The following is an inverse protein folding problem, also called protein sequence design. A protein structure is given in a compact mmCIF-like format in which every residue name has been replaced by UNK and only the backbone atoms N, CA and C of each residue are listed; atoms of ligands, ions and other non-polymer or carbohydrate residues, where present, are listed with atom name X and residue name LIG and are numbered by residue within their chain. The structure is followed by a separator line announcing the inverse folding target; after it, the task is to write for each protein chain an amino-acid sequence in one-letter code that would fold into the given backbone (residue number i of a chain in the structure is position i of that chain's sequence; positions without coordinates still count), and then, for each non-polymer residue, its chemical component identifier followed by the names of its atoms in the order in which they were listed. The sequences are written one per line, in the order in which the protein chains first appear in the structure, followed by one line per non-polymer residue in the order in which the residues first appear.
data_IF_222961474612
#
_entry.id   IF_222961474612
#
_cell.length_a   1.000
_cell.length_b   1.000
_cell.length_c   1.000
_cell.angle_alpha   90.00
_cell.angle_beta   90.00
_cell.angle_gamma   90.00
#
_symmetry.space_group_name_H-M   'P 1'
#
loop_
_entity.id
_entity.type
_entity.pdbx_description
1 polymer ?
#
# COMPACT_ATOMS: atom_id res chain seq x y z
N UNK A 1 16.12 21.07 -38.62
CA UNK A 1 16.77 22.35 -37.04
C UNK A 1 16.80 21.18 -36.08
N UNK A 2 17.78 21.54 -35.39
CA UNK A 2 17.56 20.65 -34.04
C UNK A 2 17.05 20.89 -32.90
N UNK A 3 16.18 19.69 -32.64
CA UNK A 3 15.19 20.02 -31.42
C UNK A 3 15.79 19.60 -29.88
N UNK A 4 16.31 20.98 -29.48
CA UNK A 4 16.89 20.67 -27.83
C UNK A 4 15.92 20.52 -26.65
N UNK A 5 15.88 19.14 -26.53
CA UNK A 5 15.13 18.63 -25.45
C UNK A 5 15.97 19.15 -24.23
N UNK A 6 14.54 19.99 -23.86
CA UNK A 6 15.04 20.65 -22.39
C UNK A 6 14.24 19.75 -21.53
N UNK A 7 15.01 19.01 -20.40
CA UNK A 7 14.87 18.14 -19.40
C UNK A 7 14.51 18.82 -18.29
N UNK A 8 13.12 19.21 -18.03
CA UNK A 8 12.81 20.09 -16.86
C UNK A 8 12.76 19.02 -15.69
N UNK A 9 13.72 18.73 -15.00
CA UNK A 9 13.63 17.81 -13.52
C UNK A 9 12.83 18.29 -12.65
N UNK A 10 12.25 17.78 -11.82
CA UNK A 10 10.92 17.94 -10.71
C UNK A 10 11.86 17.85 -9.63
N UNK A 11 12.18 19.19 -9.20
CA UNK A 11 13.02 19.45 -7.83
C UNK A 11 12.19 20.34 -7.50
N UNK A 12 11.10 20.05 -6.36
CA UNK A 12 10.47 20.46 -5.36
C UNK A 12 11.49 21.22 -4.36
N UNK A 13 12.10 21.92 -4.06
CA UNK A 13 12.98 22.89 -3.20
C UNK A 13 11.71 23.49 -2.48
N UNK A 14 11.38 23.25 -1.54
CA UNK A 14 10.56 24.25 -0.55
C UNK A 14 11.37 24.85 0.78
N UNK A 15 12.38 25.60 0.68
CA UNK A 15 13.06 26.80 1.59
C UNK A 15 12.09 27.49 1.98
N UNK A 16 11.68 27.32 3.52
CA UNK A 16 11.69 28.26 4.30
C UNK A 16 12.98 28.84 5.19
N UNK A 17 13.00 30.27 5.28
CA UNK A 17 14.26 30.34 5.54
C UNK A 17 14.12 31.02 6.80
N UNK A 18 15.85 30.62 7.63
CA UNK A 18 15.82 31.17 8.90
C UNK A 18 17.26 32.09 8.99
N UNK A 19 17.37 33.12 9.30
CA UNK A 19 18.31 34.16 9.32
C UNK A 19 19.20 33.93 9.81
N UNK A 20 20.51 34.30 9.44
CA UNK A 20 21.95 34.75 9.82
C UNK A 20 22.07 34.46 11.36
N UNK A 21 23.52 34.44 11.68
CA UNK A 21 24.80 34.32 12.01
C UNK A 21 25.89 33.80 11.31
N UNK A 22 27.25 35.24 11.52
CA UNK A 22 28.31 34.08 10.78
C UNK A 22 29.32 34.75 12.41
N UNK A 23 30.41 33.67 12.57
CA UNK A 23 31.70 34.52 12.87
C UNK A 23 32.86 34.50 12.25
N UNK A 24 33.72 35.38 11.95
CA UNK A 24 35.33 35.13 11.83
C UNK A 24 35.63 34.09 10.92
N UNK A 25 36.80 34.64 10.12
CA UNK A 25 37.81 33.40 9.30
C UNK A 25 38.99 32.93 9.96
N UNK A 26 39.21 31.72 9.77
CA UNK A 26 40.59 30.98 10.50
C UNK A 26 41.47 30.92 9.10
N UNK A 27 42.94 31.12 9.57
CA UNK A 27 44.15 31.12 8.50
C UNK A 27 44.05 29.65 7.77
N UNK A 28 45.05 29.58 6.74
CA UNK A 28 44.98 28.20 5.86
C UNK A 28 46.21 27.35 6.35
N UNK A 29 45.85 26.26 6.67
CA UNK A 29 46.72 25.05 6.94
C UNK A 29 47.06 24.58 5.45
N UNK A 30 48.42 23.35 5.53
CA UNK A 30 48.44 22.99 4.30
C UNK A 30 47.96 22.03 3.50
N UNK A 31 48.21 21.56 2.15
CA UNK A 31 47.75 20.51 1.48
C UNK A 31 48.89 19.40 1.76
N UNK A 32 48.13 18.35 2.01
CA UNK A 32 48.77 16.97 2.10
C UNK A 32 48.41 16.01 1.05
N UNK A 33 49.43 15.72 0.05
CA UNK A 33 48.96 14.81 -1.04
C UNK A 33 48.40 13.80 -0.54
N UNK A 34 47.29 13.04 -0.70
CA UNK A 34 46.97 11.68 -0.75
C UNK A 34 45.93 11.40 -1.48
N UNK A 35 45.86 10.92 -3.02
CA UNK A 35 44.40 10.59 -3.49
C UNK A 35 44.86 8.96 -3.74
N UNK A 36 44.12 8.45 -2.45
CA UNK A 36 43.57 6.90 -2.70
C UNK A 36 41.92 7.49 -3.30
N UNK A 37 41.86 6.79 -4.47
CA UNK A 37 40.86 6.84 -5.55
C UNK A 37 39.50 6.01 -4.84
N UNK A 38 38.79 6.29 -3.56
CA UNK A 38 37.51 5.85 -2.72
C UNK A 38 36.62 6.15 -4.16
N UNK A 39 36.42 5.09 -5.03
CA UNK A 39 34.97 5.20 -5.02
C UNK A 39 33.55 5.75 -4.71
N UNK A 40 33.13 6.32 -5.36
CA UNK A 40 32.11 7.08 -4.79
C UNK A 40 30.79 6.11 -4.20
N UNK A 41 30.37 6.29 -2.76
CA UNK A 41 29.80 5.11 -2.37
C UNK A 41 28.58 4.81 -3.30
N UNK A 42 28.32 3.84 -3.60
CA UNK A 42 27.35 3.00 -4.34
C UNK A 42 26.13 3.20 -4.19
N UNK A 43 25.69 4.44 -5.00
CA UNK A 43 24.18 5.32 -4.36
C UNK A 43 23.18 3.34 -4.51
N UNK A 44 22.58 3.53 -3.04
CA UNK A 44 21.42 2.47 -3.28
C UNK A 44 20.67 2.73 -4.22
N UNK A 45 19.43 1.43 -4.41
CA UNK A 45 18.76 1.22 -5.43
C UNK A 45 17.98 2.29 -5.86
N UNK A 46 18.22 3.24 -6.78
CA UNK A 46 17.41 4.16 -6.68
C UNK A 46 15.90 3.61 -7.46
N UNK A 47 14.88 3.70 -7.61
CA UNK A 47 13.76 2.95 -8.32
C UNK A 47 12.99 3.85 -9.21
N UNK A 48 12.79 3.54 -10.03
CA UNK A 48 12.55 4.15 -11.48
C UNK A 48 12.39 5.37 -11.35
N UNK A 49 13.58 5.68 -12.54
CA UNK A 49 13.02 7.24 -12.70
C UNK A 49 11.19 8.01 -12.93
N UNK A 50 11.07 9.03 -12.11
CA UNK A 50 10.08 10.04 -12.18
C UNK A 50 9.72 10.05 -13.55
N UNK A 51 9.07 10.16 -14.11
CA UNK A 51 8.03 10.17 -15.25
C UNK A 51 8.27 11.60 -15.22
N UNK A 52 8.86 12.73 -16.86
CA UNK A 52 8.71 13.60 -16.59
C UNK A 52 8.33 14.42 -18.57
N UNK A 53 8.15 15.33 -18.14
CA UNK A 53 7.59 16.57 -19.32
C UNK A 53 8.75 17.17 -20.21
N UNK A 54 8.48 16.74 -21.42
CA UNK A 54 9.50 16.81 -22.58
C UNK A 54 9.29 18.04 -22.88
N UNK A 55 8.25 18.71 -22.77
CA UNK A 55 7.77 20.55 -23.18
C UNK A 55 7.54 21.00 -22.15
N UNK A 56 7.51 22.56 -22.50
CA UNK A 56 7.09 23.81 -21.74
C UNK A 56 5.36 23.46 -21.50
N UNK A 57 4.52 23.33 -22.88
CA UNK A 57 3.42 23.56 -23.10
C UNK A 57 2.79 22.28 -22.37
N UNK A 58 3.41 20.51 -22.17
CA UNK A 58 2.97 19.85 -21.92
C UNK A 58 2.85 19.87 -19.93
N UNK A 59 4.68 20.59 -19.68
CA UNK A 59 4.71 20.88 -18.07
C UNK A 59 3.25 21.68 -18.14
N UNK A 60 2.83 22.88 -18.27
CA UNK A 60 2.13 23.79 -18.17
C UNK A 60 0.70 23.19 -18.01
N UNK A 61 0.31 22.29 -19.01
CA UNK A 61 -0.82 21.48 -19.48
C UNK A 61 -1.06 20.64 -18.13
N UNK A 62 0.03 19.84 -17.64
CA UNK A 62 0.25 18.84 -16.74
C UNK A 62 -0.30 19.93 -15.07
N UNK A 63 0.14 20.66 -15.16
CA UNK A 63 0.18 21.63 -13.63
C UNK A 63 -1.66 21.63 -13.82
N UNK A 64 -2.33 22.27 -15.44
CA UNK A 64 -3.32 22.63 -15.09
C UNK A 64 -4.35 21.39 -14.77
N UNK A 65 -4.27 20.64 -15.32
CA UNK A 65 -4.49 19.11 -14.87
C UNK A 65 -4.67 18.97 -13.55
N UNK A 66 -3.43 18.93 -13.10
CA UNK A 66 -3.26 18.40 -11.39
C UNK A 66 -3.98 19.31 -10.41
N UNK A 67 -4.35 20.53 -10.49
CA UNK A 67 -5.40 21.32 -10.02
C UNK A 67 -6.79 20.60 -9.58
N UNK A 68 -7.25 19.49 -10.46
CA UNK A 68 -8.45 18.88 -9.92
C UNK A 68 -7.48 17.76 -9.68
N UNK A 69 -6.79 17.27 -8.66
CA UNK A 69 -6.33 16.09 -8.02
C UNK A 69 -7.43 16.01 -7.09
N UNK A 70 -8.13 16.66 -6.25
CA UNK A 70 -8.93 16.26 -5.44
C UNK A 70 -10.25 15.91 -5.51
N UNK A 71 -10.65 16.03 -6.90
CA UNK A 71 -11.84 15.51 -7.66
C UNK A 71 -11.85 14.63 -8.91
N UNK A 72 -12.30 13.37 -8.26
CA UNK A 72 -12.12 11.96 -9.52
C UNK A 72 -12.55 12.09 -10.60
N UNK A 73 -13.34 12.91 -10.95
CA UNK A 73 -14.08 13.15 -12.31
C UNK A 73 -13.63 14.19 -13.46
N UNK A 74 -13.18 15.49 -12.59
CA UNK A 74 -12.33 16.50 -12.88
C UNK A 74 -11.36 15.53 -13.32
N UNK A 75 -10.79 14.82 -12.48
CA UNK A 75 -9.03 14.45 -12.96
C UNK A 75 -9.13 13.65 -13.74
N UNK A 76 -10.18 12.64 -14.13
CA UNK A 76 -10.02 11.37 -15.43
C UNK A 76 -10.37 12.30 -16.43
N UNK A 77 -11.20 13.50 -16.61
CA UNK A 77 -11.63 14.51 -17.29
C UNK A 77 -9.91 15.17 -18.08
N UNK A 78 -9.59 15.33 -17.38
CA UNK A 78 -8.38 15.99 -17.53
C UNK A 78 -7.23 15.56 -17.75
N UNK A 79 -6.82 13.75 -17.46
CA UNK A 79 -5.78 12.55 -17.93
C UNK A 79 -6.44 12.34 -18.86
N UNK A 80 -7.55 12.14 -19.34
CA UNK A 80 -8.15 11.72 -20.39
C UNK A 80 -7.61 12.66 -21.73
N UNK A 81 -8.64 14.30 -21.45
CA UNK A 81 -7.44 15.49 -22.61
C UNK A 81 -6.50 15.44 -22.80
N UNK A 82 -5.33 15.47 -21.74
CA UNK A 82 -4.22 15.63 -21.82
C UNK A 82 -3.87 14.68 -22.48
N UNK A 83 -4.00 13.60 -22.08
CA UNK A 83 -3.34 12.08 -22.92
C UNK A 83 -3.85 12.10 -24.36
N UNK A 84 -5.02 12.92 -25.19
CA UNK A 84 -5.63 12.92 -26.18
C UNK A 84 -4.44 14.17 -26.62
N UNK A 85 -4.27 15.28 -26.47
CA UNK A 85 -3.11 16.18 -26.49
C UNK A 85 -1.86 15.96 -27.10
N UNK A 86 -1.36 14.95 -25.76
CA UNK A 86 0.40 14.79 -25.80
C UNK A 86 0.43 13.36 -25.42
N UNK A 87 0.12 12.58 -26.70
CA UNK A 87 -0.14 10.81 -26.66
C UNK A 87 0.84 10.49 -25.74
N UNK A 88 2.42 10.94 -26.51
CA UNK A 88 3.55 10.51 -26.39
C UNK A 88 4.53 10.87 -24.80
N UNK A 89 3.36 11.88 -24.01
CA UNK A 89 3.91 12.04 -22.81
C UNK A 89 4.13 11.11 -21.70
N UNK A 90 5.06 11.18 -21.22
CA UNK A 90 5.38 10.24 -19.90
C UNK A 90 4.70 10.45 -18.62
N UNK A 91 4.22 11.84 -18.59
CA UNK A 91 3.78 12.14 -17.29
C UNK A 91 1.90 12.06 -17.41
N UNK A 92 1.77 11.61 -18.42
CA UNK A 92 0.03 10.59 -18.35
C UNK A 92 -0.10 9.57 -17.17
N UNK A 93 0.78 8.88 -16.50
CA UNK A 93 0.60 7.97 -15.80
C UNK A 93 0.49 8.88 -14.32
N UNK A 94 1.18 9.54 -13.98
CA UNK A 94 0.51 10.79 -13.22
C UNK A 94 -0.25 11.23 -12.44
N UNK A 95 -0.56 11.57 -13.72
CA UNK A 95 -2.50 12.15 -14.02
C UNK A 95 -3.41 11.45 -13.47
N UNK A 96 -3.16 9.87 -14.56
CA UNK A 96 -4.28 8.28 -13.88
C UNK A 96 -3.57 8.45 -12.37
N UNK A 97 -2.45 8.42 -12.15
CA UNK A 97 -2.56 7.97 -10.46
C UNK A 97 -3.35 8.36 -9.47
N UNK A 98 -2.81 10.26 -9.82
CA UNK A 98 -4.12 11.14 -9.33
C UNK A 98 -5.28 11.06 -9.49
N UNK A 99 -5.82 10.47 -10.53
CA UNK A 99 -7.32 10.06 -11.04
C UNK A 99 -7.80 8.99 -9.98
N UNK A 100 -6.99 7.76 -9.48
CA UNK A 100 -7.07 6.97 -8.83
C UNK A 100 -7.17 6.78 -7.36
N UNK A 101 -6.31 7.63 -7.47
CA UNK A 101 -5.82 8.27 -5.52
C UNK A 101 -7.54 9.13 -5.39
N UNK A 102 -7.91 9.91 -6.02
CA UNK A 102 -8.85 10.82 -6.15
C UNK A 102 -10.42 9.84 -6.02
N UNK A 103 -10.46 8.68 -6.58
CA UNK A 103 -11.33 7.33 -6.22
C UNK A 103 -11.59 6.62 -5.69
N UNK A 104 -10.26 6.49 -5.19
CA UNK A 104 -10.28 5.60 -4.03
C UNK A 104 -10.55 6.39 -2.61
N UNK A 105 -10.11 7.81 -2.66
CA UNK A 105 -11.03 8.22 -1.51
C UNK A 105 -12.22 8.76 -1.83
N UNK A 106 -12.74 8.77 -2.78
CA UNK A 106 -14.04 8.94 -2.69
C UNK A 106 -14.89 7.81 -2.96
N UNK A 107 -14.32 6.58 -2.19
CA UNK A 107 -14.62 4.95 -2.48
C UNK A 107 -15.31 4.72 -3.93
N UNK A 108 -15.35 4.85 -4.66
CA UNK A 108 -15.08 4.73 -5.98
C UNK A 108 -14.58 3.50 -6.81
N UNK A 109 -14.68 2.43 -5.68
CA UNK A 109 -14.26 1.44 -6.36
C UNK A 109 -13.92 1.26 -8.05
N UNK A 110 -15.24 0.86 -8.92
CA UNK A 110 -15.34 0.45 -10.20
C UNK A 110 -14.47 1.90 -11.03
N UNK A 111 -14.37 2.94 -10.62
CA UNK A 111 -13.80 4.02 -11.32
C UNK A 111 -12.32 4.00 -10.96
N UNK A 112 -11.74 3.84 -9.66
CA UNK A 112 -10.67 3.62 -9.23
C UNK A 112 -9.75 2.67 -9.78
N UNK A 113 -10.85 1.48 -9.91
CA UNK A 113 -9.77 0.01 -10.55
C UNK A 113 -9.78 0.64 -12.37
N UNK A 114 -10.75 1.55 -12.85
CA UNK A 114 -10.85 1.66 -14.49
C UNK A 114 -9.34 2.85 -14.84
N UNK A 115 -9.05 3.62 -13.62
CA UNK A 115 -7.68 4.98 -13.68
C UNK A 115 -6.41 3.80 -13.35
N UNK A 116 -6.67 2.57 -12.43
CA UNK A 116 -5.57 1.70 -12.01
C UNK A 116 -5.18 1.10 -13.10
N UNK A 117 -6.01 0.56 -14.13
CA UNK A 117 -5.77 -0.51 -15.24
C UNK A 117 -5.78 0.68 -16.69
N UNK A 118 -5.56 2.13 -16.67
CA UNK A 118 -4.83 3.07 -17.35
C UNK A 118 -3.68 2.73 -16.63
N UNK A 119 -3.21 3.15 -15.73
CA UNK A 119 -1.78 3.17 -15.21
C UNK A 119 -1.23 2.04 -15.92
N UNK A 120 -1.64 0.43 -15.31
CA UNK A 120 -0.69 -0.29 -15.39
C UNK A 120 -0.72 -0.92 -17.35
N UNK A 121 -1.63 0.08 -18.02
CA UNK A 121 -1.31 0.05 -19.18
C UNK A 121 -0.42 0.93 -20.17
N UNK A 122 0.36 2.12 -18.98
CA UNK A 122 1.09 2.89 -19.25
C UNK A 122 2.86 2.19 -18.77
N UNK A 123 2.64 1.52 -17.30
CA UNK A 123 3.39 1.28 -16.98
C UNK A 123 3.10 -0.31 -16.05
N UNK A 124 3.16 -1.50 -16.43
CA UNK A 124 2.81 -2.71 -16.12
C UNK A 124 3.04 -3.09 -14.71
N UNK A 125 4.60 -2.37 -14.40
CA UNK A 125 5.08 -2.69 -13.05
C UNK A 125 4.81 -1.74 -12.09
N UNK A 126 3.86 -1.04 -12.36
CA UNK A 126 3.65 -0.23 -10.92
C UNK A 126 2.78 -0.56 -9.82
N UNK A 127 3.52 -0.59 -8.53
CA UNK A 127 3.03 -1.43 -7.72
C UNK A 127 1.94 -0.59 -6.84
N UNK A 128 1.47 0.70 -7.19
CA UNK A 128 0.07 1.65 -6.59
C UNK A 128 -0.72 0.69 -7.34
N UNK A 129 -0.86 1.15 -8.97
CA UNK A 129 -1.92 0.21 -9.40
C UNK A 129 -2.08 -1.24 -9.32
N UNK A 130 -1.05 -1.58 -9.01
CA UNK A 130 -1.18 -3.02 -8.60
C UNK A 130 -1.81 -3.39 -7.71
N UNK A 131 -1.95 -2.90 -6.38
CA UNK A 131 -2.18 -3.45 -5.48
C UNK A 131 -3.16 -2.48 -5.41
N UNK A 132 -3.54 -1.22 -6.05
CA UNK A 132 -4.87 -0.85 -6.13
C UNK A 132 -6.10 -2.06 -6.66
N UNK A 133 -5.98 -1.82 -7.88
CA UNK A 133 -6.57 -3.06 -8.96
C UNK A 133 -6.77 -4.67 -8.35
N UNK A 134 -5.54 -5.34 -7.50
CA UNK A 134 -5.61 -6.32 -7.11
C UNK A 134 -7.23 -5.91 -5.77
N UNK A 135 -7.03 -5.34 -5.19
CA UNK A 135 -7.45 -4.79 -3.83
C UNK A 135 -9.55 -4.78 -4.27
N UNK A 136 -9.60 -4.16 -5.59
CA UNK A 136 -10.80 -4.22 -5.63
C UNK A 136 -11.09 -4.89 -6.24
N UNK A 137 -10.50 -6.13 -6.61
CA UNK A 137 -10.74 -7.00 -7.63
C UNK A 137 -11.14 -8.37 -6.49
N UNK A 138 -10.50 -8.20 -5.47
CA UNK A 138 -10.44 -8.90 -4.15
C UNK A 138 -11.69 -8.71 -2.94
N UNK A 139 -11.76 -7.63 -3.56
CA UNK A 139 -13.16 -7.18 -2.31
C UNK A 139 -14.36 -6.84 -3.20
N UNK A 140 -14.60 -6.50 -4.66
CA UNK A 140 -16.01 -6.75 -5.37
C UNK A 140 -16.21 -7.95 -6.06
N UNK A 141 -15.51 -9.21 -6.19
CA UNK A 141 -15.89 -10.43 -6.63
C UNK A 141 -16.45 -10.84 -5.21
N UNK A 142 -17.67 -11.30 -6.05
CA UNK A 142 -19.01 -12.23 -4.99
C UNK A 142 -19.10 -13.93 -5.63
N UNK A 143 -19.17 -14.85 -4.16
CA UNK A 143 -19.76 -15.97 -4.85
C UNK A 143 -20.70 -16.63 -5.64
N UNK A 144 -21.61 -15.73 -6.41
CA UNK A 144 -22.37 -15.72 -7.42
C UNK A 144 -21.70 -15.27 -9.10
N UNK A 145 -20.54 -14.99 -8.77
CA UNK A 145 -20.06 -14.12 -10.19
C UNK A 145 -19.02 -15.39 -10.63
N UNK A 146 -19.38 -15.54 -11.83
CA UNK A 146 -19.21 -16.68 -13.17
C UNK A 146 -17.90 -16.47 -13.41
N UNK A 147 -17.40 -15.59 -13.61
CA UNK A 147 -15.69 -15.11 -13.86
C UNK A 147 -14.79 -15.19 -11.83
N UNK A 148 -15.34 -15.46 -10.91
CA UNK A 148 -15.06 -15.11 -9.62
C UNK A 148 -13.68 -16.01 -9.33
N UNK A 149 -13.10 -16.89 -9.80
CA UNK A 149 -12.24 -17.52 -10.05
C UNK A 149 -10.88 -17.07 -11.03
N UNK A 150 -11.38 -16.40 -11.67
CA UNK A 150 -10.58 -15.82 -12.81
C UNK A 150 -10.26 -14.60 -12.43
N UNK A 151 -11.18 -13.21 -11.68
CA UNK A 151 -11.08 -12.32 -10.97
C UNK A 151 -9.57 -12.57 -9.83
N UNK A 152 -10.07 -13.47 -8.70
CA UNK A 152 -9.16 -13.99 -7.85
C UNK A 152 -8.08 -14.17 -7.94
N UNK A 153 -7.88 -15.17 -9.33
CA UNK A 153 -6.45 -15.40 -9.72
C UNK A 153 -5.59 -13.67 -10.70
N UNK A 154 -6.38 -13.18 -11.14
CA UNK A 154 -5.78 -12.31 -11.64
C UNK A 154 -5.41 -10.86 -10.18
N UNK A 155 -5.84 -11.14 -9.16
CA UNK A 155 -6.41 -10.32 -8.08
C UNK A 155 -4.55 -10.86 -7.39
N UNK A 156 -4.82 -12.20 -7.05
CA UNK A 156 -3.45 -12.42 -6.40
C UNK A 156 -1.90 -12.62 -7.50
N UNK A 157 -2.13 -12.54 -8.92
CA UNK A 157 -1.41 -12.24 -9.33
C UNK A 157 -0.52 -11.12 -9.08
N UNK A 158 -1.66 -10.23 -9.55
CA UNK A 158 -1.60 -8.28 -9.59
C UNK A 158 -0.46 -8.00 -8.39
N UNK A 159 -1.07 -8.61 -7.09
CA UNK A 159 -0.44 -8.49 -5.73
C UNK A 159 0.64 -8.87 -5.65
N UNK A 160 1.25 -9.90 -6.05
CA UNK A 160 2.36 -10.76 -6.42
C UNK A 160 3.69 -10.11 -6.77
N UNK A 161 2.52 -9.57 -8.17
CA UNK A 161 3.77 -8.76 -9.13
C UNK A 161 4.10 -7.58 -8.37
N UNK A 162 3.27 -7.29 -7.86
CA UNK A 162 3.44 -6.15 -6.58
C UNK A 162 4.47 -6.18 -5.51
N UNK A 163 4.44 -7.51 -4.88
CA UNK A 163 5.65 -7.62 -3.85
C UNK A 163 6.97 -7.45 -4.87
N UNK A 164 6.77 -8.05 -5.95
CA UNK A 164 8.20 -7.82 -6.42
C UNK A 164 8.77 -6.60 -7.24
N UNK A 165 7.46 -5.99 -7.57
CA UNK A 165 8.07 -4.52 -7.80
C UNK A 165 8.37 -2.91 -7.02
N UNK A 166 7.43 -3.26 -6.14
CA UNK A 166 7.80 -2.72 -4.88
C UNK A 166 9.06 -2.07 -4.55
N UNK A 167 10.27 -2.41 -4.54
CA UNK A 167 11.46 -1.96 -4.41
C UNK A 167 12.34 -1.70 -5.50
N UNK A 168 12.01 -1.98 -6.78
CA UNK A 168 12.52 -1.49 -8.29
C UNK A 168 11.99 -0.28 -8.88
N UNK A 169 10.66 -0.39 -8.63
CA UNK A 169 9.88 0.11 -9.72
C UNK A 169 8.69 1.59 -9.11
N UNK A 170 9.08 1.87 -7.74
CA UNK A 170 8.43 2.98 -7.02
C UNK A 170 9.47 3.97 -7.77
N UNK A 171 8.75 5.34 -8.46
CA UNK A 171 9.15 6.93 -8.76
C UNK A 171 8.83 7.15 -7.32
N UNK A 172 10.47 7.20 -6.64
CA UNK A 172 10.41 8.09 -5.70
C UNK A 172 11.23 9.54 -5.90
N UNK A 173 10.15 10.18 -5.37
CA UNK A 173 10.96 12.11 -5.82
C UNK A 173 11.82 12.26 -4.83
N UNK A 174 12.71 12.84 -5.68
CA UNK A 174 14.44 13.73 -5.43
C UNK A 174 14.02 14.06 -3.95
N UNK A 175 14.97 13.68 -2.61
CA UNK A 175 15.11 14.23 -1.31
C UNK A 175 14.02 13.85 -0.65
N UNK A 176 13.61 12.44 -0.94
CA UNK A 176 12.08 12.17 0.29
C UNK A 176 12.69 10.85 0.88
N UNK A 177 12.80 11.25 2.56
CA UNK A 177 13.49 10.45 3.59
C UNK A 177 13.66 9.18 3.29
N UNK A 178 14.58 8.38 3.65
CA UNK A 178 14.53 7.29 3.39
C UNK A 178 13.49 6.45 4.21
N UNK A 179 12.96 6.68 5.89
CA UNK A 179 12.17 6.50 6.72
C UNK A 179 10.58 6.47 6.15
N UNK A 180 10.57 7.43 5.18
CA UNK A 180 9.32 7.45 4.29
C UNK A 180 9.37 6.71 3.21
N UNK A 181 10.52 6.60 2.72
CA UNK A 181 10.38 5.34 1.63
C UNK A 181 10.12 4.05 2.22
N UNK A 182 10.88 4.01 3.15
CA UNK A 182 10.41 2.53 3.69
C UNK A 182 9.60 2.18 3.83
N UNK A 183 8.84 3.05 5.23
CA UNK A 183 7.40 3.37 5.58
C UNK A 183 6.62 2.84 4.28
N UNK A 184 6.33 3.90 3.29
CA UNK A 184 5.44 3.22 2.52
C UNK A 184 5.83 1.85 1.41
N UNK A 185 6.78 1.70 1.43
CA UNK A 185 7.51 0.07 1.10
C UNK A 185 6.79 -0.72 1.42
N UNK A 186 6.49 -0.72 3.32
CA UNK A 186 6.26 -1.51 4.27
C UNK A 186 4.43 -1.17 4.15
N UNK A 187 4.23 -0.25 3.94
CA UNK A 187 2.40 -0.30 3.90
C UNK A 187 2.37 -1.33 2.43
N UNK A 188 2.55 -0.93 1.26
CA UNK A 188 2.55 -1.57 0.36
C UNK A 188 2.02 -3.07 0.55
N UNK A 189 3.65 -3.75 0.98
CA UNK A 189 3.87 -4.97 1.14
C UNK A 189 2.90 -5.37 2.39
N UNK A 190 2.26 -4.78 3.14
CA UNK A 190 1.34 -5.03 4.03
C UNK A 190 0.19 -5.56 3.24
N UNK A 191 -0.47 -4.19 2.78
CA UNK A 191 -1.58 -4.39 1.76
C UNK A 191 -1.54 -5.81 0.56
N UNK A 192 -0.69 -5.72 -0.21
CA UNK A 192 -0.28 -6.82 -1.16
C UNK A 192 -0.62 -7.91 -0.41
N UNK A 193 -0.34 -8.17 0.62
CA UNK A 193 -0.27 -9.22 1.25
C UNK A 193 -1.93 -9.83 1.98
N UNK A 194 -2.46 -8.58 2.65
CA UNK A 194 -3.43 -8.68 2.65
C UNK A 194 -4.65 -9.17 1.78
N UNK A 195 -4.51 -8.41 0.26
CA UNK A 195 -5.19 -8.50 -0.19
C UNK A 195 -5.34 -10.45 -1.18
N UNK A 196 -3.91 -10.54 -0.93
CA UNK A 196 -3.46 -12.28 -1.28
C UNK A 196 -4.48 -12.95 0.14
N UNK A 197 -4.59 -12.49 1.29
CA UNK A 197 -5.25 -13.12 2.49
C UNK A 197 -6.96 -13.37 2.43
N UNK A 198 -6.81 -12.22 1.63
CA UNK A 198 -8.75 -12.22 1.37
C UNK A 198 -8.93 -12.79 0.53
N UNK A 199 -8.52 -12.71 -1.41
CA UNK A 199 -8.72 -13.76 -1.62
C UNK A 199 -8.79 -15.23 -1.37
N UNK A 200 -7.43 -15.67 -0.64
CA UNK A 200 -7.36 -17.18 -0.24
C UNK A 200 -8.61 -17.15 1.14
N UNK A 201 -8.79 -16.66 1.60
CA UNK A 201 -9.98 -16.30 2.53
C UNK A 201 -11.28 -16.89 1.49
N UNK A 202 -11.78 -16.12 1.09
CA UNK A 202 -13.02 -16.67 -0.32
C UNK A 202 -12.93 -17.29 -0.79
N UNK A 203 -11.43 -18.28 -1.04
CA UNK A 203 -11.46 -19.84 -2.03
C UNK A 203 -11.03 -20.90 -0.65
N UNK A 204 -11.76 -20.48 0.56
CA UNK A 204 -11.71 -21.46 2.26
C UNK A 204 -10.80 -21.93 2.35
N UNK A 205 -9.59 -21.38 1.40
CA UNK A 205 -7.74 -21.60 2.05
C UNK A 205 -7.39 -21.18 3.13
N UNK A 206 -8.40 -21.39 4.39
CA UNK A 206 -8.01 -20.05 5.74
C UNK A 206 -6.92 -20.58 6.33
N UNK A 207 -5.96 -21.45 6.25
CA UNK A 207 -4.47 -21.67 6.52
C UNK A 207 -4.00 -20.71 6.14
N UNK A 208 -3.87 -20.84 4.50
CA UNK A 208 -2.95 -19.64 3.61
C UNK A 208 -3.39 -18.55 3.88
N UNK A 209 -4.52 -17.97 4.24
CA UNK A 209 -5.14 -16.70 4.78
C UNK A 209 -4.49 -16.41 5.91
N UNK A 210 -4.66 -17.08 6.88
CA UNK A 210 -4.02 -16.79 8.12
C UNK A 210 -2.27 -16.37 7.90
N UNK A 211 -1.94 -17.14 7.08
CA UNK A 211 0.04 -16.74 7.18
C UNK A 211 -0.08 -15.87 6.18
N UNK A 212 -0.99 -15.29 5.29
CA UNK A 212 -1.25 -14.14 4.51
C UNK A 212 -1.26 -12.58 5.47
N UNK A 213 -2.46 -12.55 5.96
CA UNK A 213 -2.72 -12.53 7.55
C UNK A 213 -1.93 -11.91 8.33
N UNK A 214 -0.55 -12.84 8.89
CA UNK A 214 0.15 -12.65 9.88
C UNK A 214 1.05 -12.01 9.03
N UNK A 215 1.86 -12.33 7.79
CA UNK A 215 2.63 -11.39 6.88
C UNK A 215 2.48 -10.08 7.19
N UNK A 216 1.49 -9.74 6.47
CA UNK A 216 0.84 -8.31 6.15
C UNK A 216 0.71 -7.34 7.80
N UNK A 217 0.24 -8.16 8.67
CA UNK A 217 0.46 -7.40 10.26
C UNK A 217 2.21 -7.31 10.37
N UNK A 218 3.12 -8.34 10.49
CA UNK A 218 4.45 -7.98 10.56
C UNK A 218 5.43 -7.51 9.87
N UNK A 219 4.81 -7.02 8.37
CA UNK A 219 5.72 -6.35 7.98
C UNK A 219 5.51 -4.67 8.23
N UNK A 220 4.54 -4.41 9.16
CA UNK A 220 4.66 -3.20 9.51
C UNK A 220 3.52 -2.94 10.82
N UNK A 221 3.71 -3.37 11.98
CA UNK A 221 3.47 -3.35 12.88
C UNK A 221 2.89 -2.58 13.73
N UNK A 222 3.84 -1.64 13.44
CA UNK A 222 3.49 -0.16 14.36
C UNK A 222 2.56 0.87 13.94
N UNK A 223 1.77 -0.20 12.54
CA UNK A 223 0.95 0.78 11.67
C UNK A 223 -0.06 -0.22 11.73
N UNK A 224 -0.13 -1.67 12.38
CA UNK A 224 -0.99 -2.74 12.04
C UNK A 224 -2.42 -2.14 11.60
N UNK A 225 -3.37 -2.23 10.94
CA UNK A 225 -4.87 -2.42 10.78
C UNK A 225 -5.68 -3.26 10.88
N UNK A 226 -6.36 -2.90 12.25
CA UNK A 226 -7.24 -3.48 13.11
C UNK A 226 -8.44 -4.54 12.11
N UNK A 227 -8.44 -4.06 10.82
CA UNK A 227 -9.13 -5.02 10.02
C UNK A 227 -8.79 -5.91 9.55
N UNK A 228 -7.01 -5.92 9.29
CA UNK A 228 -6.23 -7.18 8.88
C UNK A 228 -6.33 -7.67 10.34
N UNK A 229 -6.48 -7.58 11.62
CA UNK A 229 -6.12 -8.04 12.66
C UNK A 229 -7.64 -9.18 12.30
N UNK A 230 -8.45 -8.08 12.78
CA UNK A 230 -10.08 -9.60 12.45
C UNK A 230 -9.67 -10.27 11.36
N UNK A 231 -9.58 -9.72 10.31
CA UNK A 231 -9.36 -11.00 8.83
C UNK A 231 -8.61 -12.37 9.61
N UNK A 232 -7.33 -11.87 9.97
CA UNK A 232 -6.79 -13.01 10.80
C UNK A 232 -7.62 -14.01 12.12
N UNK A 233 -8.48 -13.31 12.81
CA UNK A 233 -9.39 -13.69 13.89
C UNK A 233 -10.33 -14.73 13.32
N UNK A 234 -11.10 -14.00 11.70
CA UNK A 234 -12.00 -14.82 11.32
C UNK A 234 -11.12 -16.29 10.68
N UNK A 235 -9.83 -16.07 9.69
CA UNK A 235 -9.27 -16.90 9.46
C UNK A 235 -8.61 -18.31 10.30
N UNK A 236 -8.47 -18.17 11.65
CA UNK A 236 -8.44 -18.91 12.55
C UNK A 236 -9.92 -19.56 13.33
N UNK A 237 -10.94 -18.69 13.53
CA UNK A 237 -12.35 -19.29 13.72
C UNK A 237 -12.34 -20.22 12.45
N UNK A 238 -12.30 -20.48 11.16
CA UNK A 238 -12.77 -21.16 9.96
C UNK A 238 -11.84 -22.37 10.12
N UNK A 239 -10.67 -22.65 11.43
CA UNK A 239 -9.88 -23.28 11.68
C UNK A 239 -10.06 -23.67 12.33
N UNK A 240 -11.27 -23.69 13.07
CA UNK A 240 -11.42 -24.15 14.74
C UNK A 240 -10.50 -23.55 15.81
N UNK A 241 -9.32 -22.75 15.18
CA UNK A 241 -8.68 -22.27 16.57
C UNK A 241 -8.81 -21.40 17.36
N UNK A 242 -10.15 -21.54 18.03
CA UNK A 242 -10.86 -20.33 18.92
C UNK A 242 -10.37 -19.62 19.88
N UNK A 243 -9.14 -20.31 20.69
CA UNK A 243 -8.49 -20.11 21.53
C UNK A 243 -7.28 -18.44 20.88
N UNK A 244 -7.25 -19.14 19.45
CA UNK A 244 -6.05 -17.77 19.04
C UNK A 244 -6.86 -17.07 18.39
N UNK A 245 -7.86 -17.77 17.47
CA UNK A 245 -9.12 -16.48 16.97
C UNK A 245 -9.39 -15.57 17.93
N UNK A 246 -9.71 -16.00 19.26
CA UNK A 246 -9.95 -15.06 20.38
C UNK A 246 -9.35 -13.96 20.47
N UNK A 247 -8.07 -14.30 20.77
CA UNK A 247 -7.21 -13.76 21.08
C UNK A 247 -6.91 -12.13 20.15
N UNK A 248 -6.87 -12.51 18.44
CA UNK A 248 -6.90 -11.20 18.00
C UNK A 248 -8.18 -10.70 17.81
N UNK A 249 -9.04 -11.25 18.07
CA UNK A 249 -10.58 -10.52 17.63
C UNK A 249 -10.73 -9.82 19.21
N UNK A 250 -10.02 -10.17 20.32
CA UNK A 250 -9.49 -9.11 21.62
C UNK A 250 -8.92 -8.08 21.20
N UNK A 251 -7.87 -8.53 20.54
CA UNK A 251 -6.70 -7.21 19.68
C UNK A 251 -7.37 -6.48 18.81
N UNK A 252 -8.18 -6.80 17.75
CA UNK A 252 -9.43 -5.81 17.30
C UNK A 252 -10.33 -5.09 18.05
N UNK A 253 -11.26 -5.22 19.14
CA UNK A 253 -11.43 -4.71 19.93
C UNK A 253 -10.68 -3.49 20.73
N UNK A 254 -9.62 -3.67 20.90
CA UNK A 254 -8.52 -2.98 21.44
C UNK A 254 -8.34 -1.37 20.53
N UNK A 255 -8.10 -2.52 19.59
CA UNK A 255 -7.85 -1.04 17.94
C UNK A 255 -8.62 -0.30 17.48
N UNK A 256 -10.06 -0.39 18.36
CA UNK A 256 -11.09 0.25 17.52
C UNK A 256 -12.38 0.45 18.54
N UNK A 257 -12.58 1.74 18.18
CA UNK A 257 -13.73 2.34 18.75
C UNK A 257 -15.31 1.61 18.73
N UNK A 258 -15.87 1.47 19.28
CA UNK A 258 -17.02 1.34 19.78
C UNK A 258 -18.55 1.14 18.83
N UNK A 259 -18.29 2.97 18.48
CA UNK A 259 -18.85 3.84 17.65
C UNK A 259 -18.75 3.13 16.35
N UNK A 260 -17.48 2.86 15.98
CA UNK A 260 -17.24 2.00 14.48
C UNK A 260 -17.59 1.18 14.00
N UNK A 261 -18.18 0.78 12.72
CA UNK A 261 -18.90 -0.36 12.12
C UNK A 261 -17.83 -1.75 12.07
N UNK A 262 -16.89 -1.30 12.11
CA UNK A 262 -15.40 -2.16 12.50
C UNK A 262 -15.30 -2.64 14.05
N UNK A 263 -15.63 -1.74 14.98
CA UNK A 263 -15.52 -1.77 16.52
C UNK A 263 -16.76 -2.67 16.64
N UNK A 264 -18.00 -2.61 16.03
CA UNK A 264 -18.86 -3.56 16.45
C UNK A 264 -19.01 -5.01 15.74
N UNK A 265 -18.37 -5.21 14.37
CA UNK A 265 -18.15 -6.25 13.98
C UNK A 265 -16.82 -7.28 14.77
N UNK A 266 -15.83 -6.66 15.39
CA UNK A 266 -14.86 -7.23 16.30
C UNK A 266 -15.86 -7.39 17.21
N UNK A 267 -16.21 -6.66 17.83
CA UNK A 267 -16.99 -7.12 19.55
C UNK A 267 -18.09 -8.54 19.22
N UNK A 268 -18.87 -8.35 18.11
CA UNK A 268 -19.54 -9.26 17.54
C UNK A 268 -18.86 -11.15 17.90
N UNK A 269 -17.76 -10.72 16.91
CA UNK A 269 -16.71 -11.76 16.32
C UNK A 269 -16.51 -12.87 17.90
N UNK A 270 -15.63 -11.41 18.43
CA UNK A 270 -14.94 -11.90 19.80
C UNK A 270 -15.93 -12.54 20.88
N UNK A 271 -17.51 -12.13 20.89
CA UNK A 271 -18.22 -12.54 22.14
C UNK A 271 -18.43 -14.36 21.16
N UNK A 272 -19.06 -14.14 20.21
CA UNK A 272 -19.07 -15.46 19.43
C UNK A 272 -18.17 -16.44 19.55
N UNK A 273 -16.54 -16.03 19.38
CA UNK A 273 -15.51 -17.09 19.74
C UNK A 273 -14.96 -17.59 21.55
N UNK A 274 -15.65 -16.47 21.93
CA UNK A 274 -15.15 -16.35 23.63
C UNK A 274 -16.26 -17.97 24.22
N UNK A 275 -17.54 -17.42 23.70
CA UNK A 275 -18.67 -18.92 24.18
C UNK A 275 -17.97 -20.06 23.30
N UNK A 276 -17.49 -19.94 22.05
CA UNK A 276 -16.97 -21.74 21.63
C UNK A 276 -15.62 -21.71 22.18
N UNK A 277 -14.74 -20.77 22.60
CA UNK A 277 -13.56 -21.50 23.39
C UNK A 277 -13.92 -22.01 24.88
N UNK A 278 -15.24 -21.72 25.26
CA UNK A 278 -15.99 -22.07 26.53
C UNK A 278 -16.39 -23.68 26.44
N UNK A 279 -17.43 -23.78 25.33
CA UNK A 279 -17.68 -24.86 25.05
C UNK A 279 -16.79 -26.22 24.44
N UNK A 280 -15.52 -25.67 23.90
CA UNK A 280 -14.46 -26.68 23.50
C UNK A 280 -13.49 -26.64 24.51
N UNK A 281 -13.43 -26.04 25.48
CA UNK A 281 -12.80 -26.35 27.25
C UNK A 281 -12.92 -28.23 27.54
N UNK A 282 -12.48 -28.77 27.82
CA UNK A 282 -12.61 -30.24 28.64
C UNK A 282 -13.12 -29.73 29.76
N UNK A 283 -14.31 -30.74 30.07
CA UNK A 283 -15.03 -30.55 31.44
C UNK A 283 -13.54 -30.82 33.16
N UNK A 284 -13.61 -29.68 34.02
CA UNK A 284 -12.78 -29.81 35.28
C UNK A 284 -12.19 -31.02 35.59
N UNK A 285 -11.41 -31.56 35.53
CA UNK A 285 -11.39 -32.81 36.57
C UNK A 285 -12.21 -32.64 37.89
N UNK A 286 -12.77 -34.27 37.78
CA UNK A 286 -13.66 -34.55 39.25
C UNK A 286 -12.62 -34.61 40.43
N UNK A 287 -12.17 -34.07 41.44
CA UNK A 287 -11.27 -33.85 42.62
C UNK A 287 -12.33 -34.77 43.18
N UNK A 288 -12.36 -36.22 42.89
CA UNK A 288 -12.97 -37.52 43.90
C UNK A 288 -12.14 -37.80 44.87
N UNK A 289 -11.51 -36.97 45.81
CA UNK A 289 -11.03 -37.22 46.84
C UNK A 289 -11.43 -38.86 47.53
N UNK A 290 -10.52 -39.69 47.72
CA UNK A 290 -10.92 -40.91 48.28
C UNK A 290 -11.07 -41.30 49.69
N UNK A 291 -12.52 -41.28 49.78
CA UNK A 291 -12.51 -41.26 51.23
C UNK A 291 -12.50 -42.44 52.22
N UNK A 292 -11.47 -42.45 52.66
CA UNK A 292 -10.64 -42.95 53.76
C UNK A 292 -11.77 -43.64 54.62
N UNK A 293 -11.95 -44.91 55.09
CA UNK A 293 -12.27 -45.74 56.00
C UNK A 293 -11.30 -45.39 56.81
#
# INVERSE_FOLDING_TARGET
MKQTAIVVTLVMITMVGASAQQPAPAAPAPAAAGQANAAPPATPPQGKRPPQAKTQPEFDAYKAAMANSNDGAAMEKSADEFAAKYPDSEVRILLYEAAMRAYQSANNADKMMDMGRKVLKLDADNPEALVGVAQVLAERTRDTDLDKDQRYDESIKLARHALETIDTDLAIPAGTPQDKIDSYKNFMRSNANYVIGTVLYNQDKFADAEAAFHKAIDIYPSQADPLVVLRLALALDKQEKYPDALKYADQAVTMTQDSSQLGQMARKERERLAALTRSSAPPPASNTSPQKN
#
